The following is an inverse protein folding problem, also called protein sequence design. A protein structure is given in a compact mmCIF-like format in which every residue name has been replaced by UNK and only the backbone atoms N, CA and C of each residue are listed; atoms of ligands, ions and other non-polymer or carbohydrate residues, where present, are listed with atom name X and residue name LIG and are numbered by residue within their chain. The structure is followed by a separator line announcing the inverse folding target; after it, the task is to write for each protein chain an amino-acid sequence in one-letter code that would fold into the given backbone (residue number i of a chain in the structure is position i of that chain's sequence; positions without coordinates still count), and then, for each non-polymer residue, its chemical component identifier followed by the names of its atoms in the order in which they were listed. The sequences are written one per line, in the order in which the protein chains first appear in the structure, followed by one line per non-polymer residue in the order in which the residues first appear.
data_IF_649297080490
#
_entry.id   IF_649297080490
#
_cell.length_a   1.000
_cell.length_b   1.000
_cell.length_c   1.000
_cell.angle_alpha   90.00
_cell.angle_beta   90.00
_cell.angle_gamma   90.00
#
_symmetry.space_group_name_H-M   'P 1'
#
loop_
_entity.id
_entity.type
_entity.pdbx_description
1 polymer ?
#
# COMPACT_ATOMS: atom_id res chain seq x y z
N UNK A 1 0.24 -61.97 10.97
CA UNK A 1 0.62 -60.88 9.76
C UNK A 1 -0.32 -60.62 8.74
N UNK A 2 -0.10 -59.14 8.66
CA UNK A 2 -0.76 -58.58 7.16
C UNK A 2 -0.08 -57.41 7.52
N UNK A 3 0.78 -57.28 6.39
CA UNK A 3 1.00 -56.32 5.78
C UNK A 3 -0.01 -55.06 4.81
N UNK A 4 -0.13 -53.94 4.92
CA UNK A 4 -0.32 -53.07 3.99
C UNK A 4 -0.23 -51.89 3.98
N UNK A 5 1.19 -51.90 2.96
CA UNK A 5 1.83 -51.21 2.14
C UNK A 5 1.33 -50.15 1.47
N UNK A 6 1.49 -49.13 1.08
CA UNK A 6 0.64 -47.62 0.24
C UNK A 6 -0.18 -47.16 0.73
N UNK A 7 -0.17 -45.79 0.51
CA UNK A 7 0.51 -45.01 -0.62
C UNK A 7 0.65 -43.46 -0.06
N UNK A 8 1.20 -42.65 -0.12
CA UNK A 8 1.59 -41.54 0.17
C UNK A 8 0.72 -40.62 -0.36
N UNK A 9 0.12 -39.92 0.48
CA UNK A 9 -0.98 -38.72 -0.19
C UNK A 9 -0.16 -37.61 -0.41
N UNK A 10 0.02 -37.37 -1.96
CA UNK A 10 0.43 -36.38 -2.28
C UNK A 10 -0.03 -35.36 -1.44
N UNK A 11 1.02 -34.84 -1.10
CA UNK A 11 0.74 -33.30 -0.17
C UNK A 11 0.45 -32.04 -0.88
N UNK A 12 -0.34 -32.18 -2.58
CA UNK A 12 -0.47 -30.98 -3.60
C UNK A 12 -0.90 -29.97 -2.90
N UNK A 13 0.00 -29.36 -2.02
CA UNK A 13 -0.34 -27.69 -1.84
C UNK A 13 -0.86 -27.08 -3.05
N UNK A 14 -2.46 -26.47 -2.94
CA UNK A 14 -2.89 -25.81 -3.63
C UNK A 14 -2.22 -24.23 -3.57
N UNK A 15 -1.31 -23.91 -3.91
CA UNK A 15 -0.76 -22.44 -4.28
C UNK A 15 -1.63 -21.66 -5.05
N UNK A 16 -2.23 -20.76 -4.50
CA UNK A 16 -2.80 -19.74 -5.74
C UNK A 16 -2.20 -19.36 -6.37
N UNK A 17 -2.11 -19.41 -8.08
CA UNK A 17 -0.73 -19.24 -8.93
C UNK A 17 -0.91 -17.75 -9.06
N UNK A 18 -2.05 -16.80 -8.10
CA UNK A 18 -1.73 -15.02 -8.28
C UNK A 18 -2.11 -14.77 -6.57
N UNK A 19 -1.18 -14.00 -6.47
CA UNK A 19 -1.14 -13.00 -5.49
C UNK A 19 -2.65 -12.23 -4.93
N UNK A 20 -2.59 -11.42 -3.82
CA UNK A 20 -4.01 -11.44 -3.44
C UNK A 20 -3.96 -9.73 -4.46
N UNK A 21 -3.27 -8.77 -4.28
CA UNK A 21 -3.65 -7.92 -5.01
C UNK A 21 -3.49 -8.17 -6.61
N UNK A 22 -2.39 -8.66 -7.13
CA UNK A 22 -2.80 -9.00 -8.38
C UNK A 22 -4.53 -9.47 -9.09
N UNK A 23 -4.91 -10.18 -7.84
CA UNK A 23 -6.32 -10.93 -7.90
C UNK A 23 -7.61 -9.63 -8.14
N UNK A 24 -7.15 -8.60 -7.18
CA UNK A 24 -8.10 -7.31 -6.83
C UNK A 24 -8.05 -6.61 -8.06
N UNK A 25 -6.56 -6.37 -8.32
CA UNK A 25 -6.22 -5.34 -10.56
C UNK A 25 -7.29 -6.74 -10.93
N UNK A 26 -7.25 -7.54 -10.68
CA UNK A 26 -8.02 -8.37 -12.17
C UNK A 26 -9.37 -8.15 -11.81
N UNK A 27 -10.07 -8.30 -10.48
CA UNK A 27 -11.11 -8.04 -10.24
C UNK A 27 -11.35 -6.67 -10.53
N UNK A 28 -10.59 -5.20 -10.47
CA UNK A 28 -11.28 -4.34 -10.42
C UNK A 28 -11.16 -3.84 -12.21
N UNK A 29 -10.49 -4.80 -12.80
CA UNK A 29 -10.88 -4.10 -14.49
C UNK A 29 -11.73 -5.09 -14.52
N UNK A 30 -12.13 -6.26 -14.59
CA UNK A 30 -13.25 -6.83 -14.85
C UNK A 30 -14.35 -6.30 -14.25
N UNK A 31 -14.93 -5.51 -13.12
CA UNK A 31 -15.64 -4.36 -12.93
C UNK A 31 -15.58 -3.09 -13.88
N UNK A 32 -14.35 -2.50 -14.14
CA UNK A 32 -14.20 -1.85 -15.19
C UNK A 32 -14.85 -1.81 -16.24
N UNK A 33 -14.95 -2.91 -16.62
CA UNK A 33 -15.41 -3.29 -18.07
C UNK A 33 -16.55 -3.89 -18.17
N UNK A 34 -17.15 -4.41 -17.49
CA UNK A 34 -18.60 -4.35 -16.74
C UNK A 34 -19.47 -2.99 -16.85
N UNK A 35 -18.97 -1.71 -16.52
CA UNK A 35 -19.64 -0.33 -16.54
C UNK A 35 -19.64 0.12 -17.14
N UNK A 36 -18.84 -0.17 -18.47
CA UNK A 36 -18.68 0.30 -19.46
C UNK A 36 -19.59 -0.34 -20.90
N UNK A 37 -21.09 -0.87 -20.62
CA UNK A 37 -21.85 -1.50 -21.42
C UNK A 37 -23.01 -0.46 -21.14
N UNK A 38 -23.18 0.05 -21.88
CA UNK A 38 -24.46 1.36 -21.82
C UNK A 38 -25.97 0.32 -21.43
N UNK A 39 -26.76 0.66 -20.36
CA UNK A 39 -27.76 0.01 -19.80
C UNK A 39 -28.63 0.89 -19.90
N UNK A 40 -29.70 0.03 -20.71
CA UNK A 40 -30.93 -0.22 -20.97
C UNK A 40 -31.36 0.77 -19.92
N UNK A 41 -32.32 2.13 -19.78
CA UNK A 41 -33.39 2.57 -19.10
C UNK A 41 -34.60 2.02 -18.85
N UNK A 42 -34.64 1.07 -18.14
CA UNK A 42 -35.74 -0.07 -18.40
C UNK A 42 -36.93 0.64 -16.60
N UNK A 43 -38.27 0.75 -17.26
CA UNK A 43 -38.47 1.24 -15.49
C UNK A 43 -39.07 0.71 -15.08
N UNK A 44 -39.80 -0.56 -15.78
CA UNK A 44 -40.47 -2.24 -14.91
C UNK A 44 -39.70 -2.87 -15.20
N UNK A 45 -39.60 -4.39 -14.59
CA UNK A 45 -39.03 -5.10 -14.65
C UNK A 45 -40.02 -6.88 -13.94
N UNK A 46 -39.71 -8.09 -14.77
CA UNK A 46 -40.42 -9.00 -14.08
C UNK A 46 -39.49 -10.08 -13.00
N UNK A 47 -40.10 -10.37 -11.88
CA UNK A 47 -39.69 -10.83 -11.03
C UNK A 47 -39.55 -12.29 -11.46
N UNK A 48 -38.33 -13.06 -11.73
CA UNK A 48 -37.85 -14.25 -11.58
C UNK A 48 -38.73 -15.03 -10.54
N UNK A 49 -39.08 -14.67 -9.67
CA UNK A 49 -39.46 -15.61 -8.26
C UNK A 49 -41.18 -15.74 -8.05
N UNK A 50 -41.52 -14.58 -8.33
CA UNK A 50 -43.17 -14.74 -8.42
C UNK A 50 -43.67 -14.33 -9.47
N UNK A 51 -43.11 -14.22 -10.72
CA UNK A 51 -43.29 -13.62 -11.96
C UNK A 51 -44.46 -12.81 -12.56
N UNK A 52 -44.39 -11.57 -11.51
CA UNK A 52 -44.83 -10.18 -11.77
C UNK A 52 -44.31 -8.92 -12.40
N UNK A 53 -44.46 -8.75 -12.42
CA UNK A 53 -44.11 -7.12 -13.30
C UNK A 53 -44.48 -6.44 -12.01
N UNK A 54 -42.82 -5.48 -12.15
CA UNK A 54 -43.00 -4.44 -11.00
C UNK A 54 -42.04 -3.23 -11.48
N UNK A 55 -42.20 -2.46 -10.95
CA UNK A 55 -41.55 -1.42 -10.66
C UNK A 55 -40.08 -1.41 -10.70
N UNK A 56 -39.02 -0.57 -11.11
CA UNK A 56 -37.81 -1.11 -10.92
C UNK A 56 -36.81 -0.83 -9.85
N UNK A 57 -38.16 0.11 -9.43
CA UNK A 57 -37.72 0.77 -7.58
C UNK A 57 -37.47 -0.22 -6.60
N UNK A 58 -38.53 -1.50 -6.82
CA UNK A 58 -38.83 -2.76 -6.51
C UNK A 58 -37.72 -3.08 -6.44
N UNK A 59 -36.67 -3.70 -7.24
CA UNK A 59 -35.63 -4.59 -7.28
C UNK A 59 -34.77 -3.60 -6.67
N UNK A 60 -33.29 -4.51 -6.24
CA UNK A 60 -32.03 -3.94 -5.73
C UNK A 60 -31.02 -3.44 -7.20
N UNK A 61 -30.41 -2.62 -6.95
CA UNK A 61 -29.48 -2.20 -8.09
C UNK A 61 -28.39 -3.63 -8.46
N UNK A 62 -28.15 -4.18 -9.69
CA UNK A 62 -27.25 -5.10 -9.65
C UNK A 62 -26.15 -4.51 -10.59
N UNK A 63 -25.08 -4.11 -10.23
CA UNK A 63 -24.15 -3.67 -11.46
C UNK A 63 -23.47 -4.40 -13.09
N UNK A 64 -23.74 -6.09 -12.35
CA UNK A 64 -23.87 -6.98 -13.39
C UNK A 64 -24.55 -7.65 -14.27
N UNK A 65 -25.99 -7.06 -13.84
CA UNK A 65 -26.76 -7.35 -14.65
C UNK A 65 -26.52 -6.62 -16.07
N UNK A 66 -27.64 -7.21 -16.97
CA UNK A 66 -28.05 -6.12 -18.46
C UNK A 66 -28.32 -5.10 -18.14
N UNK A 67 -29.53 -5.44 -17.17
CA UNK A 67 -30.56 -4.09 -16.85
C UNK A 67 -30.32 -3.70 -15.93
N UNK A 68 -29.20 -3.85 -15.31
CA UNK A 68 -28.40 -3.10 -13.78
C UNK A 68 -29.56 -3.33 -12.62
N UNK A 69 -30.14 -4.30 -12.73
CA UNK A 69 -31.14 -4.51 -11.75
C UNK A 69 -31.22 -6.07 -11.63
N UNK A 70 -31.49 -6.45 -10.02
CA UNK A 70 -31.57 -7.82 -9.38
C UNK A 70 -32.52 -8.42 -10.38
N UNK A 71 -32.23 -9.53 -10.30
CA UNK A 71 -33.52 -10.66 -11.15
C UNK A 71 -34.83 -10.80 -10.38
N UNK A 72 -34.54 -10.81 -9.13
CA UNK A 72 -35.67 -11.04 -8.24
C UNK A 72 -36.27 -9.67 -7.45
N UNK A 73 -37.48 -9.31 -6.83
CA UNK A 73 -37.42 -8.23 -6.30
C UNK A 73 -36.92 -8.33 -4.76
N UNK A 74 -37.00 -7.46 -4.29
CA UNK A 74 -36.40 -7.01 -2.94
C UNK A 74 -37.08 -8.07 -1.83
N UNK A 75 -38.52 -8.34 -1.83
CA UNK A 75 -39.44 -8.94 -1.30
C UNK A 75 -38.89 -10.23 -1.38
N UNK A 76 -39.10 -10.92 -2.51
CA UNK A 76 -38.54 -12.27 -2.92
C UNK A 76 -36.72 -12.40 -2.83
N UNK A 77 -36.26 -11.35 -2.72
CA UNK A 77 -34.95 -11.84 -2.11
C UNK A 77 -34.66 -11.67 -0.75
N UNK A 78 -35.55 -10.97 -0.01
CA UNK A 78 -35.55 -10.79 1.51
C UNK A 78 -36.43 -12.55 2.26
N UNK A 79 -37.13 -12.63 1.55
CA UNK A 79 -37.42 -13.94 1.86
C UNK A 79 -37.02 -15.45 1.46
N UNK A 80 -36.25 -14.88 0.42
CA UNK A 80 -34.85 -15.91 0.28
C UNK A 80 -33.48 -16.17 1.61
N UNK A 81 -33.41 -14.68 1.80
CA UNK A 81 -32.51 -14.05 3.02
C UNK A 81 -32.82 -14.75 4.20
N UNK A 82 -33.82 -14.67 4.89
CA UNK A 82 -34.77 -15.53 5.94
C UNK A 82 -34.61 -16.74 6.02
N UNK A 83 -35.05 -17.18 4.80
CA UNK A 83 -34.97 -18.78 5.13
C UNK A 83 -33.27 -19.59 5.18
N UNK A 84 -32.33 -18.58 4.36
CA UNK A 84 -30.92 -19.29 4.50
C UNK A 84 -30.64 -19.06 5.91
N UNK A 85 -30.86 -17.55 6.07
CA UNK A 85 -30.44 -17.62 8.10
C UNK A 85 -30.57 -18.62 8.94
N UNK A 86 -31.77 -19.53 8.40
CA UNK A 86 -32.55 -20.35 9.25
C UNK A 86 -31.61 -21.50 9.41
N UNK A 87 -31.56 -21.89 8.21
CA UNK A 87 -30.72 -22.96 7.57
C UNK A 87 -29.06 -22.70 7.94
N UNK A 88 -28.11 -21.71 8.55
CA UNK A 88 -26.99 -21.52 8.74
C UNK A 88 -26.75 -21.48 10.68
N UNK A 89 -28.15 -21.37 10.98
CA UNK A 89 -28.23 -21.59 12.57
C UNK A 89 -28.29 -22.77 12.52
N UNK A 90 -28.20 -23.70 12.06
CA UNK A 90 -27.97 -25.40 12.53
C UNK A 90 -26.71 -25.40 13.35
N UNK A 91 -26.61 -25.13 14.58
CA UNK A 91 -25.63 -24.81 15.91
C UNK A 91 -25.87 -26.66 15.69
N UNK A 92 -24.76 -27.11 15.39
CA UNK A 92 -25.29 -28.63 16.12
C UNK A 92 -24.57 -29.20 16.75
N UNK A 93 -25.75 -30.01 18.00
CA UNK A 93 -26.26 -30.63 19.13
C UNK A 93 -25.03 -31.24 19.33
N UNK A 94 -23.94 -31.15 19.00
CA UNK A 94 -22.00 -32.15 18.83
C UNK A 94 -21.79 -32.38 20.49
N UNK A 95 -22.02 -33.09 21.31
CA UNK A 95 -21.31 -32.97 22.52
C UNK A 95 -19.32 -33.38 22.56
N UNK A 96 -19.15 -33.99 21.73
CA UNK A 96 -17.85 -34.65 21.24
C UNK A 96 -17.07 -34.74 19.84
N UNK A 97 -16.11 -34.23 19.94
CA UNK A 97 -15.45 -34.37 18.70
C UNK A 97 -14.09 -34.30 18.32
N UNK A 98 -13.93 -34.90 17.33
CA UNK A 98 -12.75 -35.19 16.83
C UNK A 98 -11.36 -34.44 16.53
N UNK A 99 -10.21 -34.47 17.32
CA UNK A 99 -8.96 -33.24 17.46
C UNK A 99 -8.52 -34.04 16.42
N UNK A 100 -7.51 -33.41 15.05
CA UNK A 100 -7.35 -33.93 13.95
C UNK A 100 -5.62 -33.51 14.47
N UNK A 101 -5.50 -33.03 15.39
CA UNK A 101 -3.85 -32.81 15.70
C UNK A 101 -3.43 -34.31 16.99
N UNK A 102 -4.15 -34.60 17.55
CA UNK A 102 -4.28 -35.86 18.31
C UNK A 102 -4.87 -37.09 17.91
N UNK A 103 -5.73 -36.93 17.15
CA UNK A 103 -6.71 -37.84 16.68
C UNK A 103 -7.53 -38.77 17.75
N UNK A 104 -7.89 -37.75 18.89
CA UNK A 104 -8.47 -38.15 19.50
C UNK A 104 -10.27 -37.68 19.90
N UNK A 105 -11.04 -38.20 20.23
CA UNK A 105 -12.62 -37.63 20.51
C UNK A 105 -12.84 -37.04 21.73
N UNK A 106 -12.78 -35.62 21.65
CA UNK A 106 -13.19 -34.82 22.66
C UNK A 106 -14.55 -33.74 23.04
N UNK A 107 -15.01 -33.76 24.50
CA UNK A 107 -15.76 -33.01 24.49
C UNK A 107 -15.32 -31.47 23.71
N UNK A 108 -16.62 -30.78 23.01
CA UNK A 108 -16.71 -29.23 22.36
C UNK A 108 -16.10 -28.56 23.11
N UNK A 109 -16.33 -28.51 24.21
CA UNK A 109 -15.84 -27.55 25.33
C UNK A 109 -14.13 -27.10 25.46
N UNK A 110 -13.45 -28.20 24.54
CA UNK A 110 -12.07 -28.47 24.74
C UNK A 110 -11.63 -27.97 23.23
N UNK A 111 -12.72 -27.27 22.24
CA UNK A 111 -12.19 -26.34 21.24
C UNK A 111 -13.03 -25.07 21.17
N UNK A 112 -12.18 -24.27 20.84
CA UNK A 112 -12.41 -23.00 20.62
C UNK A 112 -13.53 -22.75 19.71
N UNK A 113 -14.31 -21.89 19.22
CA UNK A 113 -15.66 -21.61 18.51
C UNK A 113 -15.04 -20.63 17.28
N UNK A 114 -15.60 -21.37 16.30
CA UNK A 114 -15.05 -20.54 14.59
C UNK A 114 -16.35 -21.02 14.42
N UNK A 115 -16.59 -19.80 13.92
CA UNK A 115 -18.36 -19.06 12.89
C UNK A 115 -17.97 -19.62 11.72
N UNK A 116 -16.95 -19.77 11.64
CA UNK A 116 -16.53 -20.37 9.69
C UNK A 116 -16.55 -21.56 9.30
N UNK A 117 -16.67 -22.76 10.71
CA UNK A 117 -16.37 -23.79 10.08
C UNK A 117 -18.30 -24.38 10.51
N UNK A 118 -18.34 -25.71 9.78
CA UNK A 118 -19.73 -26.47 9.65
C UNK A 118 -20.27 -26.30 11.16
N UNK A 119 -19.57 -26.94 12.07
CA UNK A 119 -20.03 -27.20 13.19
C UNK A 119 -19.67 -26.14 14.10
N UNK A 120 -19.50 -25.17 13.64
CA UNK A 120 -19.65 -23.49 14.47
C UNK A 120 -18.23 -23.87 15.33
N UNK A 121 -16.81 -24.71 15.38
CA UNK A 121 -15.96 -25.05 16.58
C UNK A 121 -14.35 -25.21 15.42
N UNK A 122 -13.32 -25.08 16.03
CA UNK A 122 -12.09 -25.16 15.18
C UNK A 122 -12.05 -26.81 15.34
N UNK A 123 -11.75 -27.43 14.18
CA UNK A 123 -10.86 -28.78 13.36
C UNK A 123 -9.63 -29.22 15.11
N UNK A 124 -9.25 -28.30 15.93
CA UNK A 124 -8.29 -29.11 16.71
C UNK A 124 -8.80 -28.29 18.20
N UNK A 125 -8.36 -29.16 19.36
CA UNK A 125 -8.55 -28.91 20.76
C UNK A 125 -7.31 -27.97 21.00
N UNK A 126 -8.09 -27.23 22.33
CA UNK A 126 -7.01 -26.05 22.66
C UNK A 126 -5.68 -26.30 23.63
N UNK A 127 -5.75 -27.50 23.90
CA UNK A 127 -3.92 -28.07 24.07
C UNK A 127 -3.29 -28.13 22.53
N UNK A 128 -4.02 -28.66 21.66
CA UNK A 128 -3.16 -29.07 20.34
C UNK A 128 -3.30 -27.29 20.04
N UNK A 129 -3.27 -26.73 20.39
CA UNK A 129 -3.98 -25.23 19.06
C UNK A 129 -2.48 -24.85 19.96
N UNK A 130 -1.47 -24.73 18.72
CA UNK A 130 -0.14 -23.90 19.13
C UNK A 130 -0.85 -22.82 18.06
N UNK A 131 -0.07 -21.17 18.86
CA UNK A 131 0.54 -20.58 18.00
C UNK A 131 1.01 -20.31 17.04
N UNK A 132 0.72 -19.57 15.83
CA UNK A 132 1.96 -19.72 14.84
C UNK A 132 2.99 -18.55 15.52
N UNK A 133 4.01 -19.22 15.75
CA UNK A 133 5.63 -19.01 16.14
C UNK A 133 5.72 -18.14 14.79
N UNK A 134 6.14 -16.78 14.36
CA UNK A 134 6.68 -15.66 13.68
C UNK A 134 8.15 -16.70 13.90
N UNK A 135 8.64 -17.08 12.52
CA UNK A 135 9.62 -16.89 12.14
C UNK A 135 10.72 -16.02 11.11
N UNK A 136 11.09 -14.91 11.59
CA UNK A 136 11.79 -13.58 11.02
C UNK A 136 12.42 -13.93 9.81
N UNK A 137 13.41 -15.02 10.09
CA UNK A 137 14.59 -15.51 9.31
C UNK A 137 14.38 -16.18 8.27
N UNK A 138 13.08 -17.07 8.40
CA UNK A 138 12.36 -18.18 7.59
C UNK A 138 12.01 -17.21 6.59
N UNK A 139 11.38 -15.76 7.17
CA UNK A 139 10.61 -15.17 5.85
C UNK A 139 11.67 -14.13 5.47
N UNK A 140 12.68 -13.47 5.79
CA UNK A 140 13.52 -13.39 5.32
C UNK A 140 13.95 -13.72 3.78
N UNK A 141 14.47 -15.36 4.34
CA UNK A 141 14.96 -16.06 3.27
C UNK A 141 13.67 -16.27 2.13
N UNK A 142 12.42 -16.43 2.35
CA UNK A 142 11.59 -16.70 1.55
C UNK A 142 11.19 -14.96 0.31
N UNK A 143 11.49 -14.16 0.98
CA UNK A 143 11.44 -12.42 0.71
C UNK A 143 12.71 -12.76 -0.42
N UNK A 144 13.73 -13.13 0.11
CA UNK A 144 15.34 -13.21 -1.19
C UNK A 144 14.84 -13.87 -2.35
N UNK A 145 14.55 -15.35 -1.86
CA UNK A 145 13.91 -16.58 -2.99
C UNK A 145 13.10 -15.54 -3.79
N UNK A 146 11.90 -15.35 -3.37
CA UNK A 146 10.98 -14.61 -4.31
C UNK A 146 11.96 -13.17 -5.18
N UNK A 147 12.56 -11.97 -4.71
CA UNK A 147 12.76 -11.05 -5.73
C UNK A 147 13.87 -11.62 -6.42
N UNK A 148 14.69 -13.00 -5.58
CA UNK A 148 15.61 -13.63 -7.23
C UNK A 148 14.95 -14.29 -8.53
N UNK A 149 13.59 -15.09 -8.15
CA UNK A 149 12.51 -15.57 -9.10
C UNK A 149 12.56 -14.60 -9.96
N UNK A 150 11.73 -13.96 -9.42
CA UNK A 150 10.94 -12.56 -10.01
C UNK A 150 11.45 -11.27 -9.81
N UNK A 151 12.40 -11.07 -10.35
CA UNK A 151 13.34 -9.90 -10.71
C UNK A 151 12.97 -9.13 -11.84
N UNK A 152 12.47 -9.67 -12.73
CA UNK A 152 11.80 -8.87 -13.84
C UNK A 152 10.41 -8.26 -13.29
N UNK A 153 9.35 -8.46 -12.75
CA UNK A 153 8.08 -8.49 -11.95
C UNK A 153 7.94 -7.23 -10.87
N UNK A 154 9.28 -8.01 -10.09
CA UNK A 154 9.33 -6.46 -8.80
C UNK A 154 9.97 -5.49 -9.66
N UNK A 155 10.69 -5.63 -10.78
CA UNK A 155 11.20 -3.95 -11.56
C UNK A 155 10.58 -3.45 -12.53
N UNK A 156 9.40 -4.09 -12.76
CA UNK A 156 8.32 -3.42 -13.54
C UNK A 156 7.38 -2.89 -12.51
N UNK A 157 7.10 -3.65 -11.63
CA UNK A 157 6.10 -3.03 -10.15
C UNK A 157 6.98 -1.62 -9.73
N UNK A 158 8.16 -1.66 -9.73
CA UNK A 158 9.01 -0.81 -9.47
C UNK A 158 9.35 0.61 -10.42
N UNK A 159 9.23 0.21 -12.00
CA UNK A 159 8.62 0.97 -12.76
C UNK A 159 7.83 1.73 -13.01
N UNK A 160 6.40 0.98 -13.10
CA UNK A 160 5.00 1.47 -12.88
C UNK A 160 4.43 2.36 -11.61
N UNK A 161 5.33 1.88 -10.80
CA UNK A 161 5.16 3.07 -9.62
C UNK A 161 5.97 4.63 -9.39
N UNK A 162 6.98 4.81 -9.87
CA UNK A 162 7.46 6.32 -10.61
C UNK A 162 7.75 6.69 -8.29
N UNK A 163 7.18 5.98 -7.17
CA UNK A 163 7.30 5.95 -5.97
C UNK A 163 8.63 5.53 -5.69
N UNK A 164 9.23 4.96 -6.47
CA UNK A 164 10.94 4.33 -5.91
C UNK A 164 11.34 5.98 -6.11
N UNK A 165 11.81 6.48 -7.39
CA UNK A 165 11.95 7.80 -7.01
C UNK A 165 12.05 8.79 -5.77
N UNK A 166 10.16 8.81 -5.90
CA UNK A 166 9.73 9.99 -5.00
C UNK A 166 10.00 9.48 -3.59
N UNK A 167 10.16 8.22 -3.34
CA UNK A 167 9.98 7.44 -1.78
C UNK A 167 11.76 7.61 -1.70
N UNK A 168 12.50 7.41 -2.44
CA UNK A 168 14.09 7.54 -2.34
C UNK A 168 14.33 8.39 -1.71
N UNK A 169 14.42 10.27 -2.69
CA UNK A 169 14.10 11.56 -2.35
C UNK A 169 12.88 11.94 -0.96
N UNK A 170 12.62 11.45 -0.77
CA UNK A 170 11.50 11.63 0.42
C UNK A 170 12.16 10.76 1.73
N UNK A 171 12.99 9.80 1.87
CA UNK A 171 13.52 8.85 2.40
C UNK A 171 14.56 9.42 2.83
N UNK A 172 15.24 9.75 1.64
CA UNK A 172 16.61 10.46 2.16
C UNK A 172 16.50 11.86 2.89
N UNK A 173 15.83 13.19 2.42
CA UNK A 173 15.58 14.26 2.86
C UNK A 173 15.04 13.95 4.64
N UNK A 174 13.70 12.71 4.52
CA UNK A 174 13.57 12.54 5.77
C UNK A 174 14.40 12.18 6.84
N UNK A 175 15.32 11.03 6.52
CA UNK A 175 16.43 10.94 7.46
C UNK A 175 17.37 11.39 7.58
N UNK A 176 17.74 12.34 6.73
CA UNK A 176 18.99 13.47 6.65
C UNK A 176 18.41 14.75 7.65
N UNK A 177 16.81 14.78 7.92
CA UNK A 177 16.15 15.74 8.96
C UNK A 177 16.49 15.33 9.97
N UNK A 178 15.61 14.15 10.31
CA UNK A 178 15.46 13.77 11.31
C UNK A 178 17.02 13.21 11.97
N UNK A 179 17.90 13.00 11.31
CA UNK A 179 19.43 12.50 11.89
C UNK A 179 19.75 13.90 12.53
N UNK A 180 20.16 15.14 11.81
CA UNK A 180 20.27 16.15 12.15
C UNK A 180 19.69 16.96 13.14
N UNK A 181 18.45 16.74 13.16
CA UNK A 181 17.56 17.28 14.48
C UNK A 181 17.68 16.82 15.76
N UNK A 182 17.92 15.37 15.66
CA UNK A 182 18.31 14.48 16.80
C UNK A 182 19.75 14.68 17.30
N UNK A 183 20.68 15.10 16.50
CA UNK A 183 21.73 15.12 16.98
C UNK A 183 21.79 16.29 17.63
N UNK A 184 20.99 17.00 17.66
CA UNK A 184 20.99 18.27 18.63
C UNK A 184 19.79 18.38 19.73
N UNK A 185 19.49 16.81 20.02
CA UNK A 185 18.54 16.29 20.93
C UNK A 185 17.13 17.08 20.66
N UNK A 186 17.02 17.32 19.64
CA UNK A 186 15.28 17.88 19.05
C UNK A 186 14.74 16.56 18.50
N UNK A 187 13.14 16.64 18.03
CA UNK A 187 12.77 15.67 17.48
C UNK A 187 11.63 16.28 16.54
N UNK A 188 12.03 15.65 15.25
CA UNK A 188 11.48 16.21 13.91
C UNK A 188 9.91 16.02 14.12
N UNK A 189 9.44 17.34 14.61
CA UNK A 189 7.54 17.58 14.85
C UNK A 189 6.75 17.99 13.30
N UNK A 190 7.33 18.08 12.31
CA UNK A 190 6.96 18.51 11.20
C UNK A 190 7.09 17.24 10.35
N UNK A 191 5.99 17.58 9.12
CA UNK A 191 6.34 17.22 7.60
C UNK A 191 7.11 17.15 6.77
N UNK A 192 7.86 16.22 6.39
CA UNK A 192 9.34 16.81 5.16
C UNK A 192 9.29 17.57 4.31
N UNK A 193 8.07 17.91 3.59
CA UNK A 193 7.84 18.41 2.68
C UNK A 193 7.76 19.90 2.85
N UNK A 194 6.92 20.51 4.84
CA UNK A 194 7.09 21.50 5.39
C UNK A 194 8.66 22.17 5.46
N UNK A 195 9.61 21.51 6.40
CA UNK A 195 11.31 21.45 6.35
C UNK A 195 11.27 22.19 4.33
N UNK A 196 10.44 21.12 3.84
CA UNK A 196 11.63 21.86 2.36
C UNK A 196 10.85 23.25 1.88
N UNK A 197 9.53 23.62 2.23
CA UNK A 197 9.13 24.38 2.06
C UNK A 197 8.15 24.71 0.19
N UNK A 198 8.16 23.15 -0.38
CA UNK A 198 7.49 23.40 -1.67
C UNK A 198 7.20 21.83 -1.54
N UNK A 199 6.03 21.90 -2.73
CA UNK A 199 5.66 20.43 -3.02
C UNK A 199 6.55 19.10 -3.60
N UNK A 200 6.34 18.33 -3.47
CA UNK A 200 7.01 17.24 -4.07
C UNK A 200 7.47 17.35 -5.79
N UNK A 201 5.91 18.19 -6.42
CA UNK A 201 6.37 18.09 -7.81
C UNK A 201 7.43 19.49 -7.94
N UNK A 202 7.43 20.46 -7.22
CA UNK A 202 8.19 21.77 -7.70
C UNK A 202 9.42 21.48 -7.47
N UNK A 203 9.78 20.86 -6.60
CA UNK A 203 11.10 20.13 -5.82
C UNK A 203 11.57 18.96 -7.02
N UNK A 204 11.15 18.60 -7.79
CA UNK A 204 11.50 17.73 -9.24
C UNK A 204 11.71 18.08 -9.85
N UNK A 205 10.85 19.46 -10.13
CA UNK A 205 11.05 20.33 -11.18
C UNK A 205 12.77 21.05 -10.91
N UNK A 206 13.07 21.58 -9.72
CA UNK A 206 13.98 22.40 -9.37
C UNK A 206 15.07 21.31 -9.64
N UNK A 207 15.19 20.22 -9.09
CA UNK A 207 16.23 19.55 -9.64
C UNK A 207 16.68 19.20 -11.03
N UNK A 208 15.77 19.15 -11.94
CA UNK A 208 15.36 18.65 -13.00
C UNK A 208 16.53 19.80 -13.92
N UNK A 209 16.15 20.86 -13.61
CA UNK A 209 16.90 22.23 -13.65
C UNK A 209 17.96 22.58 -13.72
N UNK A 210 19.02 21.99 -12.83
CA UNK A 210 19.96 21.84 -11.93
C UNK A 210 20.64 20.68 -12.74
N UNK A 211 20.33 19.68 -13.76
CA UNK A 211 20.81 18.40 -13.44
C UNK A 211 22.03 19.14 -15.36
N UNK A 212 23.22 18.42 -14.28
CA UNK A 212 24.41 18.47 -15.53
C UNK A 212 24.67 17.51 -16.17
N UNK A 213 25.92 17.83 -17.37
CA UNK A 213 25.74 16.47 -18.05
C UNK A 213 25.57 15.45 -17.64
N UNK A 214 24.99 14.05 -18.09
CA UNK A 214 24.80 13.27 -17.49
C UNK A 214 24.08 12.27 -16.34
N UNK A 215 23.39 13.65 -15.58
CA UNK A 215 22.96 13.56 -14.84
C UNK A 215 20.99 13.60 -15.07
N UNK A 216 20.78 12.37 -14.87
CA UNK A 216 19.29 12.27 -14.51
C UNK A 216 18.67 11.36 -13.62
N UNK A 217 17.03 10.64 -13.26
CA UNK A 217 16.98 10.37 -11.88
C UNK A 217 17.02 8.82 -12.07
N UNK A 218 17.36 8.10 -13.71
CA UNK A 218 17.62 6.64 -13.37
C UNK A 218 19.16 6.54 -12.84
N UNK A 219 19.98 7.87 -12.54
CA UNK A 219 21.44 7.50 -11.72
C UNK A 219 21.35 8.24 -10.54
N UNK A 220 20.16 8.67 -9.84
CA UNK A 220 19.96 9.04 -8.18
C UNK A 220 20.58 7.74 -7.53
N UNK A 221 21.83 8.19 -6.51
CA UNK A 221 22.69 7.57 -5.80
C UNK A 221 24.18 7.58 -6.66
N UNK A 222 24.50 7.59 -7.60
CA UNK A 222 25.77 8.50 -8.33
C UNK A 222 25.59 10.03 -7.86
N UNK A 223 24.48 10.60 -8.19
CA UNK A 223 24.35 12.03 -7.37
C UNK A 223 23.39 12.22 -6.01
N UNK A 224 23.75 12.85 -5.28
CA UNK A 224 22.84 12.93 -3.90
C UNK A 224 22.03 14.39 -4.23
N UNK A 225 21.60 14.41 -3.01
CA UNK A 225 21.12 16.02 -2.67
C UNK A 225 22.00 16.50 -1.68
N UNK A 226 22.96 17.80 -2.23
CA UNK A 226 23.44 18.32 -1.91
C UNK A 226 22.78 19.63 -0.95
N UNK A 227 23.61 20.09 0.20
CA UNK A 227 23.33 21.59 0.55
C UNK A 227 23.84 22.87 0.27
N UNK A 228 23.74 23.59 -0.64
CA UNK A 228 24.68 24.68 -1.04
C UNK A 228 25.46 25.52 0.16
N UNK A 229 24.84 25.97 1.34
CA UNK A 229 24.88 25.96 2.73
C UNK A 229 25.00 25.27 3.42
N UNK A 230 26.11 24.52 3.77
CA UNK A 230 26.23 23.14 4.93
C UNK A 230 25.72 23.17 6.20
N UNK A 231 24.83 21.94 6.19
CA UNK A 231 23.73 21.97 7.61
C UNK A 231 24.78 22.52 8.53
N UNK A 232 26.25 21.96 8.99
CA UNK A 232 26.80 22.77 9.89
C UNK A 232 27.04 24.17 9.88
N UNK A 233 26.53 24.94 9.24
CA UNK A 233 26.75 26.83 9.73
C UNK A 233 25.37 26.94 9.99
N UNK A 234 24.31 26.30 10.12
CA UNK A 234 23.08 26.89 10.69
C UNK A 234 22.97 25.91 12.45
N UNK A 235 22.52 27.28 12.95
CA UNK A 235 21.91 26.84 14.44
C UNK A 235 20.59 26.36 14.71
N UNK A 236 20.33 24.92 14.12
CA UNK A 236 19.64 23.58 14.18
C UNK A 236 18.32 23.98 15.50
N UNK A 237 18.68 24.51 16.22
CA UNK A 237 17.81 24.80 17.69
C UNK A 237 16.87 26.11 17.08
N UNK A 238 17.41 26.74 16.54
CA UNK A 238 16.72 27.71 16.17
C UNK A 238 15.62 27.34 14.91
N UNK A 239 14.20 27.32 14.89
CA UNK A 239 13.14 26.97 14.08
C UNK A 239 13.30 27.36 12.62
N UNK A 240 13.54 28.48 12.72
CA UNK A 240 13.61 29.22 11.16
C UNK A 240 14.67 29.30 10.63
N UNK A 241 16.14 28.99 11.18
CA UNK A 241 17.30 28.48 10.60
C UNK A 241 17.12 26.57 10.15
N UNK A 242 16.22 25.83 10.70
CA UNK A 242 16.12 24.74 10.44
C UNK A 242 15.37 24.68 9.24
N UNK A 243 14.21 25.58 9.17
CA UNK A 243 13.30 25.82 7.51
C UNK A 243 14.23 26.11 6.69
N UNK A 244 15.13 27.32 7.08
CA UNK A 244 16.33 27.92 5.95
C UNK A 244 17.39 26.85 5.69
N UNK A 245 17.93 26.34 6.49
CA UNK A 245 18.75 25.04 6.34
C UNK A 245 18.32 23.95 4.97
N UNK A 246 17.27 23.07 5.09
CA UNK A 246 16.27 22.57 4.80
C UNK A 246 15.05 22.94 3.24
N UNK A 247 15.22 24.43 3.27
CA UNK A 247 14.39 24.76 2.00
C UNK A 247 14.69 24.20 0.93
N UNK A 248 14.01 23.69 -0.34
CA UNK A 248 14.25 23.66 -1.64
C UNK A 248 15.58 24.47 -2.11
N UNK A 249 15.41 26.06 -2.12
CA UNK A 249 16.78 26.77 -2.28
C UNK A 249 17.87 26.86 -2.05
N UNK A 250 17.82 26.02 -1.22
CA UNK A 250 19.17 25.53 -0.09
C UNK A 250 19.91 24.15 -0.83
N UNK A 251 18.87 23.45 -1.60
CA UNK A 251 18.83 22.36 -1.90
C UNK A 251 19.60 22.09 -3.40
N UNK A 252 20.20 20.72 -3.82
CA UNK A 252 20.88 20.62 -5.54
C UNK A 252 21.90 19.20 -5.74
N UNK A 253 20.71 18.96 -6.32
CA UNK A 253 21.82 17.68 -6.86
C UNK A 253 23.21 17.90 -7.22
N UNK A 254 24.10 17.37 -6.38
CA UNK A 254 25.17 17.02 -6.68
C UNK A 254 26.19 15.62 -6.95
N UNK A 255 27.05 15.52 -7.62
CA UNK A 255 28.21 14.12 -7.85
C UNK A 255 28.16 13.62 -6.52
N UNK A 256 28.44 12.30 -5.80
CA UNK A 256 28.90 12.23 -4.65
C UNK A 256 30.16 12.57 -4.32
N UNK A 257 31.27 12.48 -5.79
CA UNK A 257 32.50 12.81 -5.62
C UNK A 257 32.89 13.65 -5.20
N UNK A 258 31.82 14.91 -5.80
CA UNK A 258 32.00 16.24 -5.41
C UNK A 258 31.57 16.53 -4.31
N UNK A 259 30.58 16.15 -3.78
CA UNK A 259 29.90 16.56 -2.59
C UNK A 259 31.46 16.27 -1.29
N UNK A 260 31.66 15.02 -1.65
CA UNK A 260 32.69 14.38 -0.13
C UNK A 260 33.74 15.87 -0.85
N UNK A 261 33.87 16.06 -1.83
CA UNK A 261 35.47 17.02 -1.93
C UNK A 261 34.63 18.29 -1.82
N UNK A 262 33.47 18.71 -1.74
CA UNK A 262 33.17 20.38 -1.12
C UNK A 262 33.18 20.07 0.50
N UNK A 263 32.48 19.07 1.27
CA UNK A 263 32.15 18.87 2.20
C UNK A 263 31.42 19.84 3.21
N UNK A 264 31.68 20.21 4.05
CA UNK A 264 31.28 21.70 4.49
C UNK A 264 31.90 22.89 4.39
N UNK A 265 31.98 23.27 3.32
CA UNK A 265 32.98 24.66 2.92
C UNK A 265 31.82 25.66 2.86
N UNK A 266 31.63 26.63 2.79
CA UNK A 266 30.98 28.05 2.72
C UNK A 266 31.85 28.26 1.24
N UNK A 267 31.51 28.18 -0.34
CA UNK A 267 31.85 28.89 -1.46
C UNK A 267 31.00 29.88 -2.35
N UNK A 268 31.60 30.91 -1.73
CA UNK A 268 30.13 32.26 -1.75
C UNK A 268 30.09 32.40 -3.87
N UNK A 269 31.23 31.82 -4.47
CA UNK A 269 30.54 32.36 -6.24
C UNK A 269 29.98 30.52 -6.29
N UNK A 270 30.09 29.63 -5.55
CA UNK A 270 28.79 28.95 -6.20
C UNK A 270 27.43 28.85 -5.13
N UNK A 271 27.62 29.82 -4.41
CA UNK A 271 26.24 30.83 -3.98
C UNK A 271 25.77 31.61 -4.32
N UNK A 272 26.08 32.48 -5.28
CA UNK A 272 26.01 33.40 -5.71
C UNK A 272 25.68 32.83 -7.03
N UNK A 273 26.19 32.02 -7.99
CA UNK A 273 25.57 31.21 -9.18
C UNK A 273 24.81 30.47 -8.60
N UNK A 274 24.23 29.84 -7.71
CA UNK A 274 22.86 28.99 -7.01
C UNK A 274 21.66 30.24 -7.22
N UNK A 275 21.81 31.33 -5.83
CA UNK A 275 21.19 32.31 -6.84
C UNK A 275 20.06 33.24 -7.83
N UNK A 276 21.69 32.84 -8.33
CA UNK A 276 21.12 33.70 -9.74
C UNK A 276 20.29 32.29 -10.69
N UNK A 277 20.61 30.65 -10.22
CA UNK A 277 19.79 29.75 -10.73
C UNK A 277 17.95 29.84 -10.28
N UNK A 278 18.14 30.11 -8.75
CA UNK A 278 17.23 30.16 -7.75
C UNK A 278 15.96 31.55 -8.88
N UNK A 279 16.85 32.48 -9.10
CA UNK A 279 15.59 33.60 -9.91
C UNK A 279 14.97 32.84 -11.14
N UNK A 280 16.27 32.71 -11.96
CA UNK A 280 15.66 32.02 -13.22
C UNK A 280 14.54 30.85 -13.34
N UNK A 281 15.05 30.14 -12.06
CA UNK A 281 13.74 28.91 -12.07
C UNK A 281 12.34 29.26 -11.58
N UNK A 282 12.61 30.36 -10.90
CA UNK A 282 11.22 30.99 -10.34
C UNK A 282 10.58 32.11 -11.64
N UNK A 283 11.43 32.41 -12.04
CA UNK A 283 11.07 32.86 -13.46
C UNK A 283 9.85 32.71 -14.27
N UNK A 284 10.06 31.48 -14.33
CA UNK A 284 9.56 30.09 -15.34
C UNK A 284 8.24 29.35 -14.49
N UNK A 285 8.54 29.02 -13.43
CA UNK A 285 8.70 28.32 -12.43
C UNK A 285 7.67 29.15 -11.00
N UNK A 286 6.28 29.47 -10.92
CA UNK A 286 6.55 30.51 -10.25
C UNK A 286 5.73 29.67 -8.66
N UNK A 287 6.08 29.78 -7.62
CA UNK A 287 6.01 28.90 -6.20
C UNK A 287 4.52 28.81 -6.52
N UNK A 288 3.96 27.22 -6.18
CA UNK A 288 2.34 26.98 -5.83
C UNK A 288 1.98 27.72 -4.64
N UNK A 289 0.87 28.37 -5.27
CA UNK A 289 0.29 29.05 -4.24
C UNK A 289 -0.21 27.57 -3.25
N UNK A 290 0.33 28.12 -1.55
CA UNK A 290 0.02 27.58 -0.53
C UNK A 290 -1.70 27.53 -0.49
N UNK A 291 -2.09 26.62 -0.99
CA UNK A 291 -3.82 26.26 -0.26
C UNK A 291 -3.63 26.19 0.99
N UNK A 292 -4.50 27.08 1.91
CA UNK A 292 -3.88 27.42 2.81
C UNK A 292 -4.89 25.90 3.86
N UNK A 293 -4.00 25.73 4.81
CA UNK A 293 -4.30 24.75 5.90
C UNK A 293 -5.92 24.27 5.37
N UNK A 294 -5.73 22.93 4.48
CA UNK A 294 -6.66 21.62 4.29
C UNK A 294 -6.49 20.45 5.71
N UNK A 295 -6.88 20.73 6.55
CA UNK A 295 -7.57 20.07 7.50
C UNK A 295 -8.24 18.51 6.72
N UNK A 296 -7.88 18.12 6.12
CA UNK A 296 -8.48 16.59 5.73
C UNK A 296 -6.72 15.44 5.27
N UNK A 297 -6.71 14.03 4.93
CA UNK A 297 -7.45 13.25 5.89
C UNK A 297 -6.97 11.51 5.47
N UNK A 298 -6.46 10.74 6.59
CA UNK A 298 -6.16 9.59 6.96
C UNK A 298 -7.22 8.95 5.88
N UNK A 299 -6.66 8.49 4.67
CA UNK A 299 -7.15 6.77 3.84
C UNK A 299 -5.75 6.51 3.09
#
# INVERSE_FOLDING_TARGET
MYEYSGIGKDNKKYYRKKCKSCRLVEKNVLIEKKKRKEKEIITTKQCIDCNITKDCTEFSHRSVSADGFHPCCKMCYNKKRWRNKDKATCVSTIEEKLCISCNVIKNISLFKPNKKSKDGYYHTCNDCWKPREWNSEKQKISGRKYVETHREKVREKYKRQGLNINRRIRHSLNCRISQLLKQESLSKNNRTLQYIGCDFHFLKKWFEFQFQENMNWDNYGKWEIDHIVPCSSFNLQNIDEQYTCFKWSNLSPCWKIDNIKKGDKIIDSIIQTHKIKIDNFISINPLPTQSGNSVEGTE
#
